data_IF_856146055141
#
_entry.id   IF_856146055141
#
_cell.length_a   1.000
_cell.length_b   1.000
_cell.length_c   1.000
_cell.angle_alpha   90.00
_cell.angle_beta   90.00
_cell.angle_gamma   90.00
#
_symmetry.space_group_name_H-M   'P 1'
#
loop_
_entity.id
_entity.type
_entity.pdbx_description
1 polymer ?
#
# COMPACT_ATOMS: atom_id res chain seq x y z
N UNK A 1 5.89 36.16 -32.72
CA UNK A 1 6.69 35.49 -31.40
C UNK A 1 5.91 35.06 -30.36
N UNK A 2 6.31 33.24 -30.84
CA UNK A 2 5.49 32.25 -29.88
C UNK A 2 6.51 31.62 -28.48
N UNK A 3 6.63 33.09 -27.41
CA UNK A 3 7.43 32.63 -26.77
C UNK A 3 6.46 31.78 -24.77
N UNK A 4 4.99 31.54 -25.57
CA UNK A 4 4.36 31.38 -24.05
C UNK A 4 4.06 30.43 -23.98
N UNK A 5 4.18 29.14 -24.54
CA UNK A 5 3.91 27.65 -25.08
C UNK A 5 4.72 26.75 -24.28
N UNK A 6 5.48 27.55 -23.79
CA UNK A 6 6.66 26.65 -22.53
C UNK A 6 6.44 26.15 -21.12
N UNK A 7 5.47 26.74 -20.68
CA UNK A 7 5.46 27.46 -19.04
C UNK A 7 3.96 26.43 -18.82
N UNK A 8 3.34 25.48 -19.23
CA UNK A 8 2.16 24.70 -18.91
C UNK A 8 2.65 23.34 -18.56
N UNK A 9 3.68 23.20 -18.83
CA UNK A 9 4.13 21.65 -19.05
C UNK A 9 5.12 20.87 -17.27
N UNK A 10 5.40 21.71 -16.77
CA UNK A 10 6.37 21.93 -15.53
C UNK A 10 5.88 21.12 -14.13
N UNK A 11 4.21 21.75 -14.09
CA UNK A 11 4.15 20.85 -12.95
C UNK A 11 3.34 19.75 -13.19
N UNK A 12 4.24 18.62 -13.17
CA UNK A 12 4.12 17.29 -12.97
C UNK A 12 4.74 16.38 -12.56
N UNK A 13 4.47 16.26 -10.75
CA UNK A 13 5.70 15.77 -10.06
C UNK A 13 6.50 14.77 -10.04
N UNK A 14 5.46 13.72 -11.19
CA UNK A 14 5.96 12.58 -11.68
C UNK A 14 7.14 12.55 -12.62
N UNK A 15 7.37 13.75 -12.99
CA UNK A 15 8.93 13.34 -14.32
C UNK A 15 9.83 14.47 -14.16
N UNK A 16 10.53 14.78 -12.90
CA UNK A 16 11.71 15.51 -12.49
C UNK A 16 12.51 14.95 -11.56
N UNK A 17 12.10 13.93 -10.88
CA UNK A 17 12.54 13.06 -9.72
C UNK A 17 12.47 11.54 -9.25
N UNK A 18 12.70 11.37 -10.61
CA UNK A 18 13.45 9.99 -10.96
C UNK A 18 14.34 9.89 -10.98
N UNK A 19 15.68 9.48 -10.08
CA UNK A 19 16.74 8.97 -10.75
C UNK A 19 16.75 7.85 -11.31
N UNK A 20 17.40 7.60 -13.03
CA UNK A 20 16.64 6.60 -13.70
C UNK A 20 17.63 5.34 -12.95
N UNK A 21 18.22 5.13 -12.28
CA UNK A 21 18.71 3.57 -11.56
C UNK A 21 17.31 2.77 -11.77
N UNK A 22 17.67 1.49 -12.45
CA UNK A 22 16.69 0.03 -12.05
C UNK A 22 16.33 -0.01 -11.10
N UNK A 23 16.99 0.46 -9.29
CA UNK A 23 16.28 0.31 -8.15
C UNK A 23 15.27 0.74 -7.74
N UNK A 24 14.97 1.86 -8.42
CA UNK A 24 14.41 2.98 -8.02
C UNK A 24 12.85 2.83 -8.64
N UNK A 25 12.56 2.16 -9.80
CA UNK A 25 11.79 2.09 -11.01
C UNK A 25 11.16 0.37 -10.41
N UNK A 26 12.10 -0.35 -9.83
CA UNK A 26 11.25 -1.42 -9.48
C UNK A 26 11.16 -2.16 -8.33
N UNK A 27 11.55 -0.60 -7.26
CA UNK A 27 10.82 -0.14 -5.81
C UNK A 27 9.79 0.42 -6.11
N UNK A 28 9.16 1.42 -6.69
CA UNK A 28 8.02 2.32 -7.00
C UNK A 28 6.53 1.10 -7.26
N UNK A 29 6.97 0.24 -8.60
CA UNK A 29 6.39 -0.91 -9.03
C UNK A 29 5.78 -2.27 -8.07
N UNK A 30 7.02 -2.27 -7.41
CA UNK A 30 6.72 -3.42 -6.23
C UNK A 30 5.74 -2.71 -5.32
N UNK A 31 5.83 -1.44 -4.84
CA UNK A 31 5.31 -0.94 -3.36
C UNK A 31 3.78 -0.69 -4.29
N UNK A 32 3.84 0.02 -5.38
CA UNK A 32 2.11 0.08 -6.36
C UNK A 32 1.30 -1.29 -6.33
N UNK A 33 2.06 -1.82 -7.00
CA UNK A 33 1.42 -3.50 -7.04
C UNK A 33 1.23 -4.12 -5.53
N UNK A 34 1.93 -3.99 -4.67
CA UNK A 34 1.73 -4.58 -3.34
C UNK A 34 0.69 -4.09 -2.45
N UNK A 35 0.49 -2.65 -2.54
CA UNK A 35 -0.68 -1.92 -1.96
C UNK A 35 -1.59 -2.30 -2.34
N UNK A 36 -1.99 -2.34 -3.44
CA UNK A 36 -3.43 -2.47 -4.43
C UNK A 36 -3.79 -4.24 -4.22
N UNK A 37 -2.47 -4.75 -4.31
CA UNK A 37 -3.24 -6.46 -3.97
C UNK A 37 -3.21 -6.53 -2.36
N UNK A 38 -2.48 -6.26 -1.51
CA UNK A 38 -2.65 -6.39 -0.20
C UNK A 38 -3.85 -6.00 0.27
N UNK A 39 -4.53 -4.92 -0.38
CA UNK A 39 -5.56 -4.37 -0.15
C UNK A 39 -6.30 -5.12 -0.60
N UNK A 40 -6.71 -5.57 -1.83
CA UNK A 40 -7.74 -6.91 -2.22
C UNK A 40 -7.36 -8.03 -1.17
N UNK A 41 -6.76 -8.40 -1.42
CA UNK A 41 -6.65 -9.93 -0.12
C UNK A 41 -7.28 -9.60 1.25
N UNK A 42 -6.52 -8.38 1.80
CA UNK A 42 -6.63 -8.54 3.36
C UNK A 42 -8.44 -7.95 3.12
N UNK A 43 -9.09 -7.09 2.71
CA UNK A 43 -10.46 -7.04 2.37
C UNK A 43 -11.09 -8.36 2.19
N UNK A 44 -10.21 -9.41 1.75
CA UNK A 44 -11.53 -10.59 1.19
C UNK A 44 -11.28 -11.41 2.77
N UNK A 45 -9.78 -11.39 3.19
CA UNK A 45 -9.43 -12.23 4.54
C UNK A 45 -10.54 -11.72 5.92
N UNK A 46 -10.62 -10.17 5.98
CA UNK A 46 -11.52 -9.56 6.50
C UNK A 46 -13.02 -9.45 6.62
N UNK A 47 -13.71 -10.27 5.51
CA UNK A 47 -14.78 -10.84 5.09
C UNK A 47 -14.72 -12.23 5.59
N UNK A 48 -13.74 -12.84 5.10
CA UNK A 48 -14.08 -14.38 5.44
C UNK A 48 -13.73 -14.59 6.92
N UNK A 49 -12.93 -13.87 8.00
CA UNK A 49 -12.81 -14.04 9.23
C UNK A 49 -14.15 -13.46 10.24
N UNK A 50 -14.31 -12.43 9.98
CA UNK A 50 -16.26 -12.19 10.28
C UNK A 50 -16.85 -12.86 10.09
N UNK A 51 -17.38 -13.72 9.07
CA UNK A 51 -18.14 -14.72 8.59
C UNK A 51 -18.09 -16.07 9.83
N UNK A 52 -16.72 -16.18 9.67
CA UNK A 52 -16.13 -17.59 10.82
C UNK A 52 -16.63 -17.17 11.65
N UNK A 53 -15.99 -16.03 12.33
CA UNK A 53 -16.14 -15.71 13.67
C UNK A 53 -18.09 -15.69 14.25
N UNK A 54 -18.80 -15.17 13.29
CA UNK A 54 -20.21 -15.13 13.28
C UNK A 54 -20.91 -16.36 13.50
N UNK A 55 -20.45 -17.17 12.91
CA UNK A 55 -20.54 -18.37 12.55
C UNK A 55 -20.19 -19.61 13.52
N UNK A 56 -18.81 -19.18 14.37
CA UNK A 56 -18.61 -19.94 15.11
C UNK A 56 -19.88 -20.65 16.41
N UNK A 57 -21.07 -20.12 16.27
CA UNK A 57 -22.18 -20.08 16.91
C UNK A 57 -21.56 -20.80 18.98
N UNK A 58 -20.27 -19.77 19.35
CA UNK A 58 -20.36 -20.17 20.85
C UNK A 58 -19.31 -21.59 20.98
N UNK A 59 -18.64 -21.89 20.01
CA UNK A 59 -17.74 -23.20 19.64
C UNK A 59 -15.69 -22.07 20.21
N UNK A 60 -15.43 -22.55 21.35
CA UNK A 60 -14.38 -21.87 21.97
C UNK A 60 -13.27 -21.66 20.44
N UNK A 61 -12.67 -23.26 19.86
CA UNK A 61 -11.54 -23.50 19.01
C UNK A 61 -12.25 -23.04 17.92
N UNK A 62 -13.17 -22.40 17.10
CA UNK A 62 -13.38 -21.69 15.90
C UNK A 62 -13.59 -20.22 16.23
N UNK A 63 -13.83 -19.86 17.37
CA UNK A 63 -13.78 -18.34 17.77
C UNK A 63 -12.46 -17.66 17.64
N UNK A 64 -11.26 -18.38 18.90
CA UNK A 64 -9.79 -18.46 18.97
C UNK A 64 -9.11 -18.40 17.16
N UNK A 65 -10.02 -19.29 16.16
CA UNK A 65 -9.04 -19.73 15.17
C UNK A 65 -9.60 -18.39 14.24
N UNK A 66 -10.82 -18.13 14.39
CA UNK A 66 -11.45 -16.44 13.52
C UNK A 66 -11.04 -15.21 14.01
N UNK A 67 -10.43 -15.22 15.39
CA UNK A 67 -10.46 -14.12 16.08
C UNK A 67 -8.52 -14.13 15.85
N UNK A 68 -7.78 -15.16 15.39
CA UNK A 68 -6.06 -14.95 14.98
C UNK A 68 -6.56 -14.78 14.11
N UNK A 69 -7.22 -14.84 13.03
CA UNK A 69 -7.21 -14.37 11.22
C UNK A 69 -7.88 -12.88 11.31
N UNK A 70 -8.64 -12.76 12.46
CA UNK A 70 -8.69 -10.83 11.98
C UNK A 70 -7.40 -10.25 12.87
N UNK A 71 -6.93 -10.45 13.62
CA UNK A 71 -5.36 -9.87 13.93
C UNK A 71 -4.72 -9.88 13.21
N UNK A 72 -4.46 -11.17 12.56
CA UNK A 72 -3.13 -11.21 11.15
C UNK A 72 -4.13 -10.43 10.17
N UNK A 73 -5.17 -10.38 9.76
CA UNK A 73 -5.94 -9.46 9.18
C UNK A 73 -5.30 -7.65 9.44
N UNK A 74 -5.60 -7.38 10.53
CA UNK A 74 -5.57 -6.13 11.08
C UNK A 74 -4.06 -5.69 11.08
N UNK A 75 -3.18 -6.53 11.41
CA UNK A 75 -1.65 -6.08 11.56
C UNK A 75 -1.06 -6.40 9.89
N UNK A 76 -1.63 -6.75 8.86
CA UNK A 76 -1.37 -6.87 7.48
C UNK A 76 -1.43 -5.42 6.97
N UNK A 77 -2.71 -5.02 7.40
CA UNK A 77 -3.21 -3.37 7.08
C UNK A 77 -2.43 -2.71 7.61
N UNK A 78 -2.45 -2.38 8.88
CA UNK A 78 -0.87 -1.75 9.34
C UNK A 78 0.35 -1.71 8.77
N UNK A 79 0.32 -2.46 8.68
CA UNK A 79 1.83 -2.65 7.54
C UNK A 79 1.60 -1.85 6.17
N UNK A 80 0.89 -2.21 5.74
CA UNK A 80 0.40 -1.69 4.25
C UNK A 80 1.02 -0.31 4.61
N UNK A 81 -0.08 0.38 5.57
CA UNK A 81 -0.21 1.74 5.83
C UNK A 81 1.22 2.22 6.86
N UNK A 82 2.09 1.43 7.78
CA UNK A 82 3.28 2.00 7.55
C UNK A 82 4.28 1.84 7.02
N UNK A 83 4.22 1.10 5.29
CA UNK A 83 5.36 0.73 4.37
C UNK A 83 5.17 2.49 3.48
N UNK A 84 3.89 2.92 3.76
CA UNK A 84 3.49 3.91 2.58
C UNK A 84 3.99 5.66 3.67
N UNK A 85 3.68 5.09 4.82
CA UNK A 85 4.60 6.04 5.78
C UNK A 85 6.46 6.02 5.17
N UNK A 86 6.60 4.91 5.67
CA UNK A 86 7.71 4.37 5.47
C UNK A 86 8.39 5.41 4.40
N UNK A 87 8.02 4.65 3.15
CA UNK A 87 8.48 5.24 1.22
C UNK A 87 7.89 7.13 1.42
N UNK A 88 7.24 7.29 2.10
CA UNK A 88 6.95 9.07 1.94
C UNK A 88 8.01 9.50 2.88
N UNK A 89 8.76 8.87 3.87
CA UNK A 89 9.89 9.58 4.72
C UNK A 89 11.63 9.41 3.53
N UNK A 90 11.66 8.30 2.83
CA UNK A 90 12.28 7.90 2.01
C UNK A 90 12.58 8.64 0.69
N UNK A 91 11.31 8.73 0.51
CA UNK A 91 10.89 10.27 -0.79
C UNK A 91 11.72 11.79 -0.24
N UNK A 92 11.43 12.24 1.23
CA UNK A 92 11.53 13.45 1.26
C UNK A 92 13.44 13.02 1.95
N UNK A 93 14.40 12.28 1.75
CA UNK A 93 15.86 11.71 2.55
C UNK A 93 16.03 12.14 0.95
N UNK A 94 15.68 10.83 0.15
CA UNK A 94 16.76 10.47 -1.25
C UNK A 94 15.96 11.50 -2.62
N UNK A 95 14.99 12.24 -1.79
CA UNK A 95 14.37 13.18 -3.02
C UNK A 95 13.89 12.53 -4.45
N UNK A 96 13.65 11.38 -4.33
CA UNK A 96 13.10 10.91 -5.18
C UNK A 96 11.64 10.37 -4.62
N UNK A 97 10.36 10.09 -5.87
CA UNK A 97 9.12 10.40 -6.01
C UNK A 97 8.80 8.79 -6.27
N UNK A 98 8.57 7.64 -4.90
CA UNK A 98 8.80 6.63 -4.69
C UNK A 98 6.68 6.31 -5.04
N UNK A 99 6.05 7.12 -4.57
CA UNK A 99 4.52 7.31 -4.06
C UNK A 99 3.77 8.08 -4.79
#
# INVERSE_FOLDING_TARGET
MPHLAQISGIYNPTRFTNPTGLPTVFASLLLQYAIIGAGFVFFVQLIMAGFSFLTAAGDPAKIQGATKTLTHALIGLIVVITAFFIAQILEVILGLNIV
#
